data_IF_626137012550
#
_entry.id   IF_626137012550
#
_cell.length_a   1.000
_cell.length_b   1.000
_cell.length_c   1.000
_cell.angle_alpha   90.00
_cell.angle_beta   90.00
_cell.angle_gamma   90.00
#
_symmetry.space_group_name_H-M   'P 1'
#
loop_
_entity.id
_entity.type
_entity.pdbx_description
1 polymer ?
#
# COMPACT_ATOMS: atom_id res chain seq x y z
N UNK A 1 -43.91 -13.40 36.43
CA UNK A 1 -44.46 -11.99 37.51
C UNK A 1 -43.16 -11.12 37.84
N UNK A 2 -43.39 -9.98 36.54
CA UNK A 2 -44.23 -8.74 35.74
C UNK A 2 -43.18 -8.54 35.48
N UNK A 3 -43.02 -8.14 33.97
CA UNK A 3 -43.53 -7.04 33.73
C UNK A 3 -43.18 -5.76 33.97
N UNK A 4 -42.01 -4.96 33.49
CA UNK A 4 -42.33 -3.06 33.53
C UNK A 4 -41.76 -2.62 32.16
N UNK A 5 -42.83 -2.86 31.41
CA UNK A 5 -42.61 -2.29 29.94
C UNK A 5 -43.01 -0.82 30.17
N UNK A 6 -42.19 0.30 29.36
CA UNK A 6 -42.69 1.43 28.57
C UNK A 6 -43.35 2.81 29.59
N UNK A 7 -43.31 3.95 29.30
CA UNK A 7 -43.85 4.66 27.85
C UNK A 7 -42.84 5.77 27.75
N UNK A 8 -43.37 6.11 26.37
CA UNK A 8 -43.02 7.41 25.90
C UNK A 8 -44.04 8.56 26.14
N UNK A 9 -43.13 9.93 25.64
CA UNK A 9 -44.04 10.87 25.50
C UNK A 9 -42.68 11.81 25.01
N UNK A 10 -42.82 13.02 24.37
CA UNK A 10 -43.88 13.64 23.11
C UNK A 10 -43.76 14.26 22.42
N UNK A 11 -44.12 14.87 21.61
CA UNK A 11 -44.79 15.79 20.33
C UNK A 11 -43.64 16.43 19.49
N UNK A 12 -43.97 16.32 18.27
CA UNK A 12 -44.80 17.02 17.16
C UNK A 12 -43.90 18.33 16.84
N UNK A 13 -43.63 18.68 15.29
CA UNK A 13 -45.30 18.98 14.68
C UNK A 13 -44.72 19.26 13.27
N UNK A 14 -45.43 18.92 11.96
CA UNK A 14 -45.47 19.70 10.85
C UNK A 14 -44.57 20.27 10.23
N UNK A 15 -44.65 20.74 8.85
CA UNK A 15 -45.34 20.23 7.39
C UNK A 15 -44.74 20.64 6.22
N UNK A 16 -45.15 20.50 5.23
CA UNK A 16 -45.25 21.21 4.33
C UNK A 16 -44.37 20.97 3.10
N UNK A 17 -45.40 20.63 1.96
CA UNK A 17 -44.91 20.06 0.91
C UNK A 17 -45.15 21.50 0.05
N UNK A 18 -44.35 21.74 -0.95
CA UNK A 18 -44.19 22.75 -2.22
C UNK A 18 -43.42 22.24 -3.02
N UNK A 19 -44.36 21.72 -4.37
CA UNK A 19 -44.12 21.60 -5.79
C UNK A 19 -43.52 22.94 -6.73
N UNK A 20 -42.75 23.23 -7.84
CA UNK A 20 -43.02 24.15 -8.47
C UNK A 20 -41.72 23.99 -9.58
N UNK A 21 -42.65 23.54 -10.65
CA UNK A 21 -42.15 23.56 -12.25
C UNK A 21 -40.83 24.78 -12.90
N UNK A 22 -40.14 24.48 -13.76
CA UNK A 22 -39.49 24.49 -15.02
C UNK A 22 -38.69 25.76 -15.30
N UNK A 23 -37.56 25.77 -16.19
CA UNK A 23 -37.42 26.02 -17.56
C UNK A 23 -36.19 27.27 -17.25
N UNK A 24 -35.51 27.14 -18.04
CA UNK A 24 -34.59 28.41 -18.74
C UNK A 24 -32.98 27.78 -18.73
N UNK A 25 -32.54 28.51 -20.19
CA UNK A 25 -31.30 27.70 -20.47
C UNK A 25 -30.29 28.44 -20.20
N UNK A 26 -29.12 28.58 -20.02
CA UNK A 26 -27.38 28.41 -20.45
C UNK A 26 -27.06 29.86 -20.17
N UNK A 27 -25.78 29.88 -19.40
CA UNK A 27 -24.77 29.86 -20.15
C UNK A 27 -23.24 30.50 -18.68
N UNK A 28 -22.22 29.79 -19.37
CA UNK A 28 -21.19 29.81 -18.48
C UNK A 28 -20.32 30.66 -17.41
N UNK A 29 -19.74 30.84 -16.69
CA UNK A 29 -18.53 31.37 -15.81
C UNK A 29 -18.07 30.74 -15.00
N UNK A 30 -16.29 31.14 -14.77
CA UNK A 30 -15.87 30.27 -14.25
C UNK A 30 -15.32 30.72 -13.25
N UNK A 31 -14.58 29.81 -12.39
CA UNK A 31 -13.80 30.56 -11.30
C UNK A 31 -14.18 30.02 -9.68
N UNK A 32 -13.42 29.37 -8.84
CA UNK A 32 -13.47 29.03 -7.38
C UNK A 32 -14.40 28.45 -6.80
N UNK A 33 -14.46 27.31 -6.13
CA UNK A 33 -14.16 26.86 -5.27
C UNK A 33 -13.26 25.76 -5.41
N UNK A 34 -12.50 25.59 -4.40
CA UNK A 34 -11.77 24.12 -3.82
C UNK A 34 -12.86 23.67 -3.09
N UNK A 35 -13.08 22.25 -3.70
CA UNK A 35 -13.99 20.97 -2.73
C UNK A 35 -12.80 20.10 -2.62
N UNK A 36 -12.03 20.20 -1.18
CA UNK A 36 -11.66 19.13 -1.00
C UNK A 36 -12.14 17.72 -1.05
N UNK A 37 -12.40 17.22 -2.03
CA UNK A 37 -12.80 15.52 -2.19
C UNK A 37 -12.03 14.91 -1.43
N UNK A 38 -11.59 14.82 -0.03
CA UNK A 38 -11.44 13.24 0.63
C UNK A 38 -11.49 11.93 -0.19
N UNK A 39 -11.36 11.66 -0.92
CA UNK A 39 -11.59 10.45 -1.53
C UNK A 39 -11.58 8.90 -0.70
N UNK A 40 -11.93 8.84 0.46
CA UNK A 40 -11.93 7.58 0.88
C UNK A 40 -11.39 6.36 0.22
N UNK A 41 -10.19 6.42 -0.02
CA UNK A 41 -9.90 4.89 -0.82
C UNK A 41 -10.32 3.47 -0.30
N UNK A 42 -11.80 3.59 -0.62
CA UNK A 42 -12.06 1.59 -0.59
C UNK A 42 -10.74 1.04 -1.30
N UNK A 43 -9.83 0.28 -1.05
CA UNK A 43 -9.08 -0.60 -2.13
C UNK A 43 -10.25 -1.51 -3.11
N UNK A 44 -10.17 -1.05 -3.82
CA UNK A 44 -11.06 -2.14 -4.63
C UNK A 44 -10.04 -3.00 -5.33
N UNK A 45 -10.27 -4.48 -4.89
CA UNK A 45 -9.16 -5.45 -4.91
C UNK A 45 -8.92 -6.19 -6.19
N UNK A 46 -8.93 -4.96 -7.30
CA UNK A 46 -8.57 -5.45 -8.40
C UNK A 46 -8.01 -4.26 -9.72
N UNK A 47 -7.61 -3.33 -9.42
CA UNK A 47 -6.59 -2.24 -10.12
C UNK A 47 -4.72 -2.70 -10.53
N UNK A 48 -4.60 -2.97 -11.63
CA UNK A 48 -3.47 -3.43 -12.08
C UNK A 48 -2.68 -2.05 -11.78
N UNK A 49 -1.36 -2.52 -10.78
CA UNK A 49 -0.75 -1.44 -10.44
C UNK A 49 -0.04 -0.26 -11.82
N UNK A 50 0.21 1.12 -10.92
CA UNK A 50 0.40 2.12 -12.08
C UNK A 50 1.86 1.61 -12.88
N UNK A 51 2.95 1.40 -12.08
CA UNK A 51 4.16 0.85 -12.84
C UNK A 51 4.00 -0.18 -13.59
N UNK A 52 3.10 -1.07 -13.52
CA UNK A 52 2.94 -2.27 -14.28
C UNK A 52 2.09 -1.69 -15.86
N UNK A 53 1.21 -0.63 -15.59
CA UNK A 53 0.36 -0.18 -16.93
C UNK A 53 1.90 0.46 -17.85
N UNK A 54 2.51 1.53 -16.88
CA UNK A 54 3.48 2.28 -17.87
C UNK A 54 4.32 1.63 -18.20
N UNK A 55 4.94 0.54 -18.07
CA UNK A 55 5.68 -0.50 -18.22
C UNK A 55 5.23 -1.21 -19.67
N UNK A 56 3.97 -1.70 -18.93
CA UNK A 56 3.31 -2.05 -20.29
C UNK A 56 3.38 -1.21 -21.55
N UNK A 57 2.57 -0.26 -21.27
CA UNK A 57 2.58 0.89 -22.37
C UNK A 57 3.30 1.35 -23.29
N UNK A 58 4.47 1.95 -22.54
CA UNK A 58 5.43 2.85 -22.85
C UNK A 58 7.28 2.31 -22.94
N UNK A 59 6.99 1.93 -21.26
CA UNK A 59 8.85 1.34 -21.56
C UNK A 59 9.16 0.42 -22.15
N UNK A 60 8.69 -0.64 -22.61
CA UNK A 60 8.63 -1.93 -23.21
C UNK A 60 9.11 -1.67 -24.73
N UNK A 61 7.99 -1.08 -25.27
CA UNK A 61 8.15 0.02 -27.05
C UNK A 61 9.48 0.45 -26.95
N UNK A 62 9.80 1.42 -25.98
CA UNK A 62 11.16 2.81 -26.56
C UNK A 62 12.43 1.65 -25.84
N UNK A 63 12.07 0.81 -25.22
CA UNK A 63 13.38 -0.28 -24.62
C UNK A 63 13.90 -1.43 -26.31
N UNK A 64 12.49 -1.98 -26.66
CA UNK A 64 13.13 -2.48 -27.95
C UNK A 64 13.51 -1.60 -28.93
N UNK A 65 13.35 -0.36 -29.14
CA UNK A 65 13.38 0.85 -30.23
C UNK A 65 15.00 0.76 -29.78
N UNK A 66 15.25 1.79 -28.36
CA UNK A 66 16.60 2.18 -27.89
C UNK A 66 17.74 0.95 -28.28
N UNK A 67 17.35 -0.16 -27.74
CA UNK A 67 18.36 -1.26 -27.51
C UNK A 67 18.34 -2.32 -28.94
N UNK A 68 17.60 -2.39 -29.98
CA UNK A 68 17.56 -2.69 -31.40
C UNK A 68 17.18 -3.77 -31.19
N UNK A 69 16.27 -4.48 -30.58
CA UNK A 69 16.40 -5.91 -30.52
C UNK A 69 15.63 -6.45 -31.11
N UNK A 70 15.41 -7.50 -31.11
CA UNK A 70 15.07 -8.42 -33.10
C UNK A 70 13.54 -8.88 -32.36
N UNK A 71 13.71 -9.40 -31.00
CA UNK A 71 12.72 -9.85 -30.25
C UNK A 71 11.55 -9.18 -29.04
N UNK A 72 10.55 -8.89 -29.07
CA UNK A 72 10.19 -8.04 -28.33
C UNK A 72 10.40 -8.78 -26.78
N UNK A 73 9.72 -10.43 -26.59
CA UNK A 73 10.53 -11.26 -25.43
C UNK A 73 11.92 -10.69 -24.95
N UNK A 74 12.62 -10.07 -25.38
CA UNK A 74 14.37 -10.40 -25.35
C UNK A 74 13.88 -8.81 -24.54
N UNK A 75 12.96 -7.85 -23.99
CA UNK A 75 13.09 -6.97 -23.53
C UNK A 75 13.10 -6.60 -22.26
N UNK A 76 14.53 -6.03 -21.46
CA UNK A 76 14.31 -6.36 -19.58
C UNK A 76 13.11 -6.16 -18.83
N UNK A 77 12.85 -7.28 -18.19
CA UNK A 77 11.76 -6.90 -17.51
C UNK A 77 12.54 -6.74 -15.61
N UNK A 78 11.71 -6.32 -14.87
CA UNK A 78 11.93 -6.95 -13.53
C UNK A 78 11.50 -8.16 -12.76
N UNK A 79 12.58 -8.94 -12.47
CA UNK A 79 12.11 -10.18 -12.05
C UNK A 79 12.04 -9.92 -10.43
N UNK A 80 12.32 -9.37 -9.45
CA UNK A 80 12.37 -9.51 -8.46
C UNK A 80 12.87 -8.48 -7.54
N UNK A 81 12.36 -7.57 -6.61
CA UNK A 81 12.68 -7.25 -5.44
C UNK A 81 13.33 -7.40 -4.45
N UNK A 82 14.77 -7.65 -4.16
CA UNK A 82 14.51 -8.09 -2.59
C UNK A 82 15.53 -6.82 -1.61
N UNK A 83 14.48 -7.27 0.01
CA UNK A 83 14.95 -5.67 0.61
C UNK A 83 15.38 -6.40 1.76
N UNK A 84 16.73 -6.08 2.15
CA UNK A 84 17.74 -6.46 3.38
C UNK A 84 18.06 -5.36 4.41
N UNK A 85 18.22 -6.14 5.51
CA UNK A 85 18.57 -4.91 6.64
C UNK A 85 19.42 -6.19 7.76
N UNK A 86 20.58 -5.65 7.66
CA UNK A 86 21.84 -6.36 8.13
C UNK A 86 22.02 -5.52 9.81
N UNK A 87 21.31 -5.35 10.80
CA UNK A 87 21.71 -4.91 12.17
C UNK A 87 22.91 -5.72 12.98
N UNK A 88 24.02 -4.47 13.16
CA UNK A 88 25.03 -5.51 14.08
C UNK A 88 25.07 -5.19 15.21
N UNK A 89 23.84 -4.51 15.31
CA UNK A 89 23.45 -4.57 17.30
C UNK A 89 22.37 -5.75 17.17
N UNK A 90 21.85 -6.18 16.35
CA UNK A 90 21.18 -7.31 16.80
C UNK A 90 21.51 -8.46 17.58
N UNK A 91 22.90 -8.63 17.12
CA UNK A 91 23.82 -9.64 17.99
C UNK A 91 23.65 -9.93 19.36
N UNK A 92 23.81 -8.33 19.78
CA UNK A 92 23.75 -7.75 21.45
C UNK A 92 22.58 -8.03 21.94
N UNK A 93 21.37 -7.64 21.22
CA UNK A 93 19.69 -7.26 21.61
C UNK A 93 19.20 -7.63 20.52
N UNK A 94 18.65 -8.64 20.72
CA UNK A 94 17.25 -9.26 19.84
C UNK A 94 16.29 -9.08 20.04
N UNK A 95 15.48 -8.00 20.12
CA UNK A 95 14.77 -7.09 20.43
C UNK A 95 14.48 -6.30 19.37
N UNK A 96 15.88 -5.54 18.81
CA UNK A 96 15.70 -4.66 17.87
C UNK A 96 15.55 -5.39 16.46
N UNK A 97 15.88 -6.66 16.20
CA UNK A 97 15.53 -7.75 15.47
C UNK A 97 13.97 -7.88 15.20
N UNK A 98 13.74 -8.18 16.18
CA UNK A 98 12.10 -8.16 16.25
C UNK A 98 11.41 -6.88 15.77
N UNK A 99 11.60 -5.83 15.94
CA UNK A 99 11.40 -4.77 15.96
C UNK A 99 11.55 -3.95 14.63
N UNK A 100 12.28 -4.25 13.93
CA UNK A 100 12.50 -4.57 12.18
C UNK A 100 12.04 -5.48 11.40
N UNK A 101 11.72 -6.62 11.92
CA UNK A 101 10.95 -8.04 11.34
C UNK A 101 9.64 -7.12 11.35
N UNK A 102 8.77 -6.34 12.22
CA UNK A 102 7.58 -6.09 12.43
C UNK A 102 7.25 -4.73 10.98
N UNK A 103 8.52 -3.73 11.72
CA UNK A 103 8.28 -2.82 10.55
C UNK A 103 8.73 -3.11 8.93
N UNK A 104 9.59 -3.75 8.46
CA UNK A 104 9.51 -4.40 6.97
C UNK A 104 8.23 -5.18 6.63
N UNK A 105 7.77 -5.82 7.37
CA UNK A 105 6.37 -6.33 7.31
C UNK A 105 5.09 -5.22 7.33
N UNK A 106 5.34 -4.27 7.84
CA UNK A 106 4.08 -2.97 7.71
C UNK A 106 4.66 -2.31 6.17
N UNK A 107 5.59 -2.11 6.11
CA UNK A 107 6.27 -1.52 4.99
C UNK A 107 5.88 -2.33 3.45
N UNK A 108 6.24 -3.80 3.39
CA UNK A 108 6.35 -4.56 2.66
C UNK A 108 4.62 -5.13 2.54
N UNK A 109 3.77 -5.61 3.15
CA UNK A 109 2.42 -6.32 3.57
C UNK A 109 2.76 -7.43 3.34
N UNK A 110 4.68 -7.90 3.71
CA UNK A 110 5.32 -9.39 3.38
C UNK A 110 5.53 -9.91 4.64
N UNK A 111 5.66 -11.40 4.75
CA UNK A 111 6.61 -11.94 5.67
C UNK A 111 7.66 -11.76 6.03
N UNK A 112 8.66 -11.31 7.10
CA UNK A 112 9.93 -11.23 6.19
C UNK A 112 11.04 -12.39 6.90
N UNK A 113 11.97 -13.00 6.45
CA UNK A 113 12.68 -14.03 6.66
C UNK A 113 13.76 -13.25 7.75
N UNK A 114 14.03 -13.69 8.62
CA UNK A 114 15.15 -13.65 9.55
C UNK A 114 16.44 -14.23 8.70
N UNK A 115 17.25 -13.74 8.86
CA UNK A 115 18.89 -13.94 8.49
C UNK A 115 19.74 -14.82 9.32
N UNK A 116 20.56 -15.52 9.30
CA UNK A 116 21.40 -16.31 10.10
C UNK A 116 22.67 -16.69 9.21
N UNK A 117 23.59 -15.68 10.45
CA UNK A 117 25.36 -16.16 10.45
C UNK A 117 25.65 -17.12 9.25
N UNK A 118 26.33 -17.48 8.46
CA UNK A 118 26.99 -18.71 7.59
C UNK A 118 28.26 -19.14 7.65
N UNK A 119 29.13 -18.17 8.76
CA UNK A 119 30.22 -18.14 9.37
C UNK A 119 30.34 -17.33 10.61
N UNK A 120 31.26 -18.10 11.37
CA UNK A 120 31.73 -17.05 12.45
C UNK A 120 33.05 -15.93 12.39
N UNK A 121 32.83 -15.16 13.11
CA UNK A 121 33.99 -14.05 12.66
C UNK A 121 34.05 -13.27 14.12
N UNK A 122 35.13 -13.76 14.32
CA UNK A 122 35.62 -12.76 16.33
C UNK A 122 35.56 -11.68 16.20
N UNK A 123 35.70 -11.02 15.14
CA UNK A 123 36.02 -8.94 14.71
C UNK A 123 34.62 -8.55 15.13
N UNK A 124 33.50 -8.94 14.29
CA UNK A 124 32.15 -8.76 14.65
C UNK A 124 31.43 -9.82 16.00
N UNK A 125 31.84 -10.17 16.59
CA UNK A 125 31.27 -11.32 17.79
C UNK A 125 30.76 -12.42 17.44
N UNK A 126 30.39 -12.51 15.99
CA UNK A 126 29.47 -13.45 15.64
C UNK A 126 29.59 -14.95 15.20
N UNK A 127 28.57 -15.74 15.68
CA UNK A 127 29.22 -17.27 15.90
C UNK A 127 27.95 -17.64 14.63
N UNK A 128 28.11 -18.76 13.67
CA UNK A 128 27.11 -19.84 12.95
C UNK A 128 25.93 -20.04 13.15
N UNK A 129 25.34 -19.49 12.73
CA UNK A 129 23.65 -19.95 12.99
C UNK A 129 22.94 -18.44 13.96
N UNK A 130 23.32 -17.95 14.02
CA UNK A 130 23.22 -16.49 14.98
C UNK A 130 22.19 -15.36 14.07
N UNK A 131 21.53 -15.17 14.58
CA UNK A 131 20.50 -14.49 13.43
C UNK A 131 21.34 -12.92 13.65
N UNK A 132 21.22 -12.18 12.15
CA UNK A 132 21.84 -10.78 12.05
C UNK A 132 20.75 -10.04 11.50
N UNK A 133 19.46 -10.31 10.65
CA UNK A 133 19.24 -9.25 10.14
C UNK A 133 17.79 -9.86 9.69
N UNK A 134 17.12 -9.18 8.63
CA UNK A 134 15.78 -9.69 7.95
C UNK A 134 15.93 -8.88 6.59
N UNK A 135 15.13 -9.94 5.65
CA UNK A 135 14.91 -10.00 4.35
C UNK A 135 13.58 -10.07 3.97
N UNK A 136 13.03 -9.87 2.73
CA UNK A 136 11.98 -10.11 2.20
C UNK A 136 12.07 -9.87 0.42
N UNK A 137 10.91 -10.70 0.01
CA UNK A 137 11.88 -10.48 -1.44
C UNK A 137 10.40 -10.32 -2.13
N UNK A 138 10.39 -9.62 -3.13
CA UNK A 138 9.02 -9.13 -3.23
C UNK A 138 9.20 -9.90 -5.17
N UNK A 139 8.04 -10.03 -5.91
CA UNK A 139 8.25 -10.74 -6.80
C UNK A 139 6.60 -10.03 -7.75
#
# INVERSE_FOLDING_TARGET
>A
MEDKKKPSTKTSVSSGSSKKKNSGKAVESNVEKKKIIRTSATPSGNSVPRLRKKYDSEISKELVTTLKLKNVMEAPKLKKITINIALGEAVANPKILDMAVKELESITGQKAVKTKAKKSIAGFKLREGMPIGTMVTLR
#
